data_IF_818920147528
#
_entry.id   IF_818920147528
#
_cell.length_a   1.000
_cell.length_b   1.000
_cell.length_c   1.000
_cell.angle_alpha   90.00
_cell.angle_beta   90.00
_cell.angle_gamma   90.00
#
_symmetry.space_group_name_H-M   'P 1'
#
loop_
_entity.id
_entity.type
_entity.pdbx_description
1 polymer ?
#
# COMPACT_ATOMS: atom_id res chain seq x y z
N UNK A 1 -8.42 -1.77 -23.94
CA UNK A 1 -7.41 -2.29 -23.05
C UNK A 1 -6.24 -2.20 -22.33
N UNK A 2 -5.76 -0.60 -22.60
CA UNK A 2 -4.76 0.24 -21.70
C UNK A 2 -5.08 0.17 -20.37
N UNK A 3 -6.57 0.61 -19.76
CA UNK A 3 -6.81 0.78 -18.19
C UNK A 3 -6.62 -0.27 -17.32
N UNK A 4 -7.26 -1.63 -18.19
CA UNK A 4 -7.13 -2.63 -17.30
C UNK A 4 -5.80 -3.26 -17.00
N UNK A 5 -4.87 -3.58 -17.93
CA UNK A 5 -3.15 -3.70 -17.56
C UNK A 5 -2.83 -2.45 -16.65
N UNK A 6 -2.76 -1.19 -16.93
CA UNK A 6 -2.57 0.04 -15.74
C UNK A 6 -2.69 -0.71 -14.30
N UNK A 7 -4.15 -1.19 -14.28
CA UNK A 7 -5.27 -0.87 -13.19
C UNK A 7 -4.33 -2.11 -12.09
N UNK A 8 -4.21 -3.70 -13.21
CA UNK A 8 -3.85 -4.61 -12.37
C UNK A 8 -1.53 -4.55 -12.44
N UNK A 9 -1.14 -3.57 -12.73
CA UNK A 9 0.16 -3.54 -12.55
C UNK A 9 0.13 -2.32 -11.37
N UNK A 10 -0.66 -1.41 -11.38
CA UNK A 10 -0.41 -0.46 -10.14
C UNK A 10 -0.98 -1.22 -8.80
N UNK A 11 -1.96 -2.28 -8.72
CA UNK A 11 -1.90 -3.07 -7.87
C UNK A 11 -1.39 -3.99 -7.28
N UNK A 12 -0.91 -4.70 -8.61
CA UNK A 12 0.84 -5.72 -7.85
C UNK A 12 2.00 -4.67 -7.72
N UNK A 13 2.18 -3.65 -7.79
CA UNK A 13 3.45 -2.86 -7.49
C UNK A 13 2.62 -2.43 -6.05
N UNK A 14 1.64 -2.01 -5.71
CA UNK A 14 1.46 -1.48 -4.38
C UNK A 14 1.52 -2.48 -3.63
N UNK A 15 0.95 -3.61 -3.52
CA UNK A 15 1.31 -4.62 -2.46
C UNK A 15 2.36 -5.23 -2.48
N UNK A 16 3.40 -5.13 -3.82
CA UNK A 16 4.62 -5.47 -3.31
C UNK A 16 5.11 -4.58 -2.91
N UNK A 17 5.66 -2.90 -2.88
CA UNK A 17 5.74 -2.46 -1.88
C UNK A 17 5.30 -2.37 -0.41
N UNK A 18 4.15 -2.44 -0.46
CA UNK A 18 3.66 -2.67 1.18
C UNK A 18 4.40 -3.73 1.86
N UNK A 19 4.69 -4.87 1.24
CA UNK A 19 5.22 -6.18 1.75
C UNK A 19 6.53 -5.68 1.92
N UNK A 20 7.27 -5.25 0.86
CA UNK A 20 8.68 -4.74 1.33
C UNK A 20 9.09 -3.86 2.69
N UNK A 21 8.10 -2.84 2.59
CA UNK A 21 8.02 -2.11 3.97
C UNK A 21 7.53 -3.32 5.51
N UNK A 22 6.79 -4.31 5.38
CA UNK A 22 6.59 -4.81 6.27
C UNK A 22 7.63 -5.49 6.60
N UNK A 23 8.04 -6.35 5.51
CA UNK A 23 9.48 -6.63 5.68
C UNK A 23 10.90 -6.09 6.39
N UNK A 24 10.73 -4.36 6.16
CA UNK A 24 12.04 -4.40 6.79
C UNK A 24 11.15 -3.62 8.13
N UNK A 25 9.84 -3.43 8.84
CA UNK A 25 9.46 -3.27 9.90
C UNK A 25 9.62 -4.39 10.70
N UNK A 26 9.58 -5.65 10.29
CA UNK A 26 9.28 -6.83 11.08
C UNK A 26 11.08 -7.12 11.52
N UNK A 27 12.04 -6.72 10.80
CA UNK A 27 12.93 -6.89 11.08
C UNK A 27 13.28 -5.79 12.26
N UNK A 28 12.76 -4.70 12.35
CA UNK A 28 13.14 -3.23 12.75
C UNK A 28 12.58 -4.14 14.11
N UNK A 29 11.27 -4.32 14.60
CA UNK A 29 10.65 -4.49 15.54
C UNK A 29 10.58 -6.21 16.25
N UNK A 30 11.00 -6.77 15.90
CA UNK A 30 11.61 -8.13 15.86
C UNK A 30 10.17 -8.93 16.00
N UNK A 31 9.60 -8.97 15.23
CA UNK A 31 7.69 -9.27 14.47
C UNK A 31 8.04 -10.43 13.63
N UNK A 32 7.02 -11.13 13.24
CA UNK A 32 6.97 -12.07 12.54
C UNK A 32 5.24 -11.56 11.70
N UNK A 33 5.53 -11.69 10.59
CA UNK A 33 4.06 -10.96 10.31
C UNK A 33 3.50 -12.13 8.99
N UNK A 34 2.22 -12.60 8.48
CA UNK A 34 2.13 -13.41 7.31
C UNK A 34 1.07 -12.42 6.65
N UNK A 35 0.58 -12.19 5.41
CA UNK A 35 -0.28 -11.55 4.59
C UNK A 35 -1.00 -12.96 4.69
N UNK A 36 -2.66 -12.80 5.28
CA UNK A 36 -4.21 -13.96 5.14
C UNK A 36 -4.94 -13.69 4.48
N UNK A 37 -5.19 -12.49 4.14
CA UNK A 37 -6.33 -11.27 3.30
C UNK A 37 -5.86 -10.65 2.10
N UNK A 38 -7.05 -10.87 1.34
CA UNK A 38 -6.81 -10.08 -0.27
C UNK A 38 -6.64 -8.91 0.23
N UNK A 39 -6.11 -8.12 -0.34
CA UNK A 39 -6.06 -6.57 -0.21
C UNK A 39 -6.65 -6.27 -1.50
N UNK A 40 -7.38 -5.06 -1.61
CA UNK A 40 -8.15 -4.52 -2.86
C UNK A 40 -7.60 -2.95 -2.97
N UNK A 41 -7.57 -3.07 -4.22
CA UNK A 41 -6.62 -1.24 -4.91
C UNK A 41 -8.15 -0.98 -5.78
N UNK A 42 -8.33 0.14 -5.43
CA UNK A 42 -9.38 0.86 -5.92
C UNK A 42 -8.61 2.00 -6.97
N UNK A 43 -8.46 1.74 -8.69
CA UNK A 43 -8.18 3.02 -9.24
C UNK A 43 -9.31 3.30 -10.33
N UNK A 44 -9.35 5.01 -9.72
CA UNK A 44 -10.03 5.93 -10.31
C UNK A 44 -9.10 6.52 -11.76
N UNK A 45 -9.80 6.35 -12.94
CA UNK A 45 -8.74 6.66 -13.78
C UNK A 45 -10.11 7.27 -15.08
N UNK A 46 -9.84 8.57 -15.55
CA UNK A 46 -10.19 9.21 -15.79
C UNK A 46 -9.17 9.91 -16.91
N UNK A 47 -9.29 10.75 -18.63
CA UNK A 47 -9.32 11.02 -19.13
C UNK A 47 -8.02 12.09 -18.94
N UNK A 48 -8.28 12.80 -17.38
CA UNK A 48 -8.11 14.56 -16.73
C UNK A 48 -7.47 13.54 -15.84
N UNK A 49 -7.21 12.82 -14.99
CA UNK A 49 -6.42 12.54 -13.51
C UNK A 49 -6.91 10.74 -13.59
N UNK A 50 -5.91 10.40 -12.64
CA UNK A 50 -5.94 8.92 -11.77
C UNK A 50 -5.91 9.27 -10.74
N UNK A 51 -6.08 8.49 -9.89
CA UNK A 51 -6.43 8.50 -8.55
C UNK A 51 -6.23 6.72 -8.10
N UNK A 52 -5.05 6.66 -7.58
CA UNK A 52 -5.32 5.72 -7.00
C UNK A 52 -5.52 5.28 -5.31
N UNK A 53 -5.76 4.46 -4.58
CA UNK A 53 -6.07 4.32 -3.09
C UNK A 53 -6.27 2.47 -2.85
N UNK A 54 -5.27 2.52 -2.36
CA UNK A 54 -5.17 1.17 -1.33
C UNK A 54 -6.46 0.91 -0.26
N UNK A 55 -7.75 0.17 -0.54
CA UNK A 55 -8.73 -0.10 0.40
C UNK A 55 -7.89 -1.42 1.47
N UNK A 56 -7.66 -1.00 2.67
CA UNK A 56 -7.40 -1.57 3.83
C UNK A 56 -8.80 -2.32 4.94
N UNK A 57 -8.37 -3.22 5.19
CA UNK A 57 -9.13 -3.53 6.79
C UNK A 57 -7.99 -2.48 7.64
N UNK A 58 -8.67 -2.45 8.68
CA UNK A 58 -8.01 -1.78 10.33
C UNK A 58 -7.09 -3.10 10.48
N UNK A 59 -6.44 -4.33 9.82
CA UNK A 59 -5.78 -5.19 10.01
C UNK A 59 -4.72 -4.94 9.12
N UNK A 60 -4.41 -4.43 7.69
CA UNK A 60 -4.09 -4.44 6.73
C UNK A 60 -3.88 -5.98 5.98
N UNK A 61 -4.79 -6.75 6.54
CA UNK A 61 -4.76 -8.44 5.74
C UNK A 61 -3.31 -8.91 6.20
N UNK A 62 -2.80 -8.37 7.95
CA UNK A 62 -1.85 -9.09 8.25
C UNK A 62 -1.99 -9.70 9.78
N UNK A 63 -1.21 -11.25 9.73
CA UNK A 63 -1.03 -11.50 10.87
C UNK A 63 0.10 -11.56 11.61
N UNK A 64 0.20 -10.69 12.68
CA UNK A 64 1.23 -10.51 13.01
C UNK A 64 1.62 -10.42 14.38
N UNK A 65 2.96 -11.52 14.92
CA UNK A 65 3.01 -11.76 16.35
C UNK A 65 4.53 -11.36 16.68
N UNK A 66 4.13 -10.82 17.77
CA UNK A 66 5.45 -10.07 18.52
C UNK A 66 4.78 -10.16 20.06
N UNK A 67 5.77 -9.28 20.64
CA UNK A 67 5.37 -7.89 22.08
C UNK A 67 4.04 -7.01 21.27
N UNK A 68 3.01 -6.91 22.56
CA UNK A 68 1.60 -5.38 21.75
C UNK A 68 2.49 -4.85 21.97
N UNK A 69 3.89 -4.17 22.38
CA UNK A 69 4.24 -2.64 22.01
C UNK A 69 4.98 -2.89 20.61
N UNK A 70 5.55 -3.69 19.98
CA UNK A 70 6.26 -4.18 18.40
C UNK A 70 5.64 -4.27 17.54
N UNK A 71 4.42 -4.95 18.01
CA UNK A 71 2.97 -5.31 17.20
C UNK A 71 2.55 -3.77 16.59
N UNK A 72 2.24 -2.88 17.91
CA UNK A 72 1.51 -1.31 17.41
C UNK A 72 2.69 -0.54 16.45
N UNK A 73 4.02 -0.54 17.19
CA UNK A 73 5.06 -0.01 16.24
C UNK A 73 4.90 -0.11 14.81
N UNK A 74 4.81 -1.66 14.14
CA UNK A 74 4.97 -2.38 12.99
C UNK A 74 3.63 -1.26 12.33
N UNK A 75 2.69 -2.01 13.15
CA UNK A 75 1.33 -1.44 12.02
C UNK A 75 1.06 0.09 12.10
N UNK A 76 1.83 0.61 12.93
CA UNK A 76 1.67 1.88 12.45
C UNK A 76 2.48 2.63 11.62
N UNK A 77 3.86 2.02 11.30
CA UNK A 77 4.80 1.90 10.13
C UNK A 77 4.26 1.84 9.01
N UNK A 78 3.47 0.80 8.92
CA UNK A 78 3.33 -0.27 7.37
C UNK A 78 2.10 0.96 7.24
N UNK A 79 0.65 1.53 8.66
CA UNK A 79 -0.32 2.48 7.83
C UNK A 79 -0.06 4.08 7.77
N UNK A 80 1.42 3.73 7.94
CA UNK A 80 1.85 5.11 7.55
C UNK A 80 2.48 5.85 5.74
N UNK A 81 2.94 4.23 6.00
CA UNK A 81 4.08 4.04 4.47
C UNK A 81 3.08 4.03 2.87
N UNK A 82 1.50 3.63 3.53
CA UNK A 82 0.51 4.01 2.51
C UNK A 82 0.44 4.84 1.61
N UNK A 83 0.16 6.32 2.09
CA UNK A 83 0.58 7.45 1.08
C UNK A 83 2.17 7.87 0.38
N UNK A 84 2.93 7.74 0.88
CA UNK A 84 4.42 7.69 0.69
C UNK A 84 4.24 6.43 -1.01
N UNK A 85 4.06 5.54 -0.62
CA UNK A 85 3.51 4.17 -1.63
C UNK A 85 2.91 4.48 -2.65
N UNK A 86 1.65 4.77 -2.21
CA UNK A 86 0.40 5.33 -3.01
C UNK A 86 1.15 6.19 -4.48
N UNK A 87 2.22 7.96 -3.93
CA UNK A 87 2.58 8.96 -4.74
C UNK A 87 3.85 7.96 -5.34
N UNK A 88 4.56 7.01 -5.35
CA UNK A 88 5.61 6.63 -5.89
C UNK A 88 4.82 5.59 -6.83
N UNK A 89 3.92 4.99 -6.54
CA UNK A 89 3.87 3.62 -7.33
C UNK A 89 3.09 4.76 -8.75
N UNK A 90 2.15 5.73 -8.44
CA UNK A 90 1.53 6.51 -8.95
C UNK A 90 2.79 7.07 -10.21
N UNK A 91 3.77 8.14 -9.73
CA UNK A 91 5.04 8.60 -10.28
C UNK A 91 5.33 7.91 -11.19
N UNK A 92 5.58 6.61 -10.91
CA UNK A 92 6.23 5.57 -11.59
C UNK A 92 5.52 4.97 -12.89
N UNK A 93 3.85 4.94 -12.98
CA UNK A 93 3.81 4.56 -14.05
C UNK A 93 2.95 5.26 -14.74
N UNK A 94 2.77 6.41 -14.11
CA UNK A 94 2.40 7.89 -15.04
C UNK A 94 2.80 9.37 -14.57
N UNK A 95 3.96 8.95 -15.23
CA UNK A 95 4.50 10.36 -14.71
C UNK A 95 4.14 11.29 -15.28
N UNK A 96 3.82 12.81 -14.53
CA UNK A 96 3.16 14.31 -15.12
C UNK A 96 1.95 13.73 -14.49
N UNK A 97 0.91 13.11 -14.14
CA UNK A 97 -0.23 13.61 -13.55
C UNK A 97 -0.37 14.12 -12.25
N UNK A 98 -1.30 14.92 -11.83
CA UNK A 98 -1.21 15.47 -10.94
C UNK A 98 -2.13 14.77 -9.75
N UNK A 99 -1.27 14.30 -9.03
CA UNK A 99 -2.43 13.78 -7.14
C UNK A 99 -3.17 14.66 -6.61
N UNK A 100 -4.25 14.09 -6.54
CA UNK A 100 -5.40 14.87 -5.90
C UNK A 100 -4.78 14.06 -3.99
N UNK A 101 -4.23 14.61 -3.51
CA UNK A 101 -3.90 14.10 -1.96
C UNK A 101 -5.37 14.18 -1.37
N UNK A 102 -6.11 13.53 -1.09
CA UNK A 102 -7.15 13.51 -0.23
C UNK A 102 -6.65 13.67 1.35
N UNK A 103 -6.15 14.26 1.87
CA UNK A 103 -5.57 14.22 3.31
C UNK A 103 -7.12 14.14 4.13
N UNK A 104 -7.33 13.55 4.49
CA UNK A 104 -7.71 12.97 5.75
C UNK A 104 -7.42 12.80 6.62
#
# INVERSE_FOLDING_TARGET
MRAAYGTFLSSLLMIKAHDMVADQAAAEFNVTWTRTTPIVVSVYDDAYSTILTLKCDHRFGMDVIGDPSSVLAFRYACSSAINPIEHQVMETLFPGMVLLLRLV
#
